data_IF_196197523441
#
_entry.id   IF_196197523441
#
_cell.length_a   1.000
_cell.length_b   1.000
_cell.length_c   1.000
_cell.angle_alpha   90.00
_cell.angle_beta   90.00
_cell.angle_gamma   90.00
#
_symmetry.space_group_name_H-M   'P 1'
#
loop_
_entity.id
_entity.type
_entity.pdbx_description
1 polymer ?
#
# COMPACT_ATOMS: atom_id res chain seq x y z
N UNK A 1 21.92 -16.55 -6.35
CA UNK A 1 21.00 -16.64 -6.63
C UNK A 1 20.92 -17.43 -5.74
N UNK A 2 19.16 -17.36 -4.98
CA UNK A 2 19.18 -18.03 -3.31
C UNK A 2 18.28 -19.33 -4.09
N UNK A 3 18.79 -20.69 -3.99
CA UNK A 3 18.21 -21.88 -4.25
C UNK A 3 16.56 -22.55 -3.20
N UNK A 4 15.56 -22.25 -3.55
CA UNK A 4 14.36 -22.03 -2.49
C UNK A 4 14.26 -23.79 -2.42
N UNK A 5 15.40 -24.52 -2.67
CA UNK A 5 15.07 -26.00 -2.38
C UNK A 5 14.20 -26.85 -3.04
N UNK A 6 13.37 -25.94 -3.81
CA UNK A 6 11.78 -26.61 -4.67
C UNK A 6 12.14 -27.13 -6.05
N UNK A 7 11.90 -28.21 -6.81
CA UNK A 7 12.58 -28.63 -7.80
C UNK A 7 11.51 -28.75 -8.58
N UNK A 8 10.15 -28.59 -8.29
CA UNK A 8 9.20 -29.21 -9.29
C UNK A 8 7.76 -27.97 -8.85
N UNK A 9 7.04 -27.70 -9.56
CA UNK A 9 5.68 -26.72 -9.67
C UNK A 9 4.90 -27.05 -8.90
N UNK A 10 4.30 -28.59 -8.76
CA UNK A 10 3.97 -28.85 -7.61
C UNK A 10 4.55 -28.19 -6.22
N UNK A 11 5.89 -28.85 -5.92
CA UNK A 11 6.05 -28.40 -4.96
C UNK A 11 6.26 -26.93 -4.39
N UNK A 12 6.75 -25.74 -5.48
CA UNK A 12 6.07 -24.48 -5.53
C UNK A 12 4.79 -23.98 -5.27
N UNK A 13 3.91 -24.87 -5.96
CA UNK A 13 2.33 -24.34 -5.04
C UNK A 13 2.08 -25.19 -3.95
N UNK A 14 2.35 -25.61 -3.28
CA UNK A 14 2.43 -26.36 -2.14
C UNK A 14 2.85 -25.22 -0.78
N UNK A 15 3.49 -24.22 -1.44
CA UNK A 15 4.25 -23.40 -0.83
C UNK A 15 3.17 -22.06 -0.65
N UNK A 16 2.61 -21.64 -1.96
CA UNK A 16 1.74 -20.67 -2.05
C UNK A 16 0.80 -20.34 -0.90
N UNK A 17 0.57 -21.77 -0.13
CA UNK A 17 -0.61 -21.11 1.15
C UNK A 17 0.19 -20.36 1.92
N UNK A 18 1.60 -21.05 2.50
CA UNK A 18 1.88 -20.27 3.59
C UNK A 18 2.98 -18.75 3.26
N UNK A 19 2.51 -18.46 1.79
CA UNK A 19 3.02 -16.97 1.88
C UNK A 19 1.52 -16.19 1.71
N UNK A 20 0.35 -16.67 1.78
CA UNK A 20 -0.35 -15.75 1.81
C UNK A 20 -0.66 -14.62 3.04
N UNK A 21 -0.38 -13.35 2.04
CA UNK A 21 -0.24 -12.22 2.82
C UNK A 21 -1.09 -11.85 4.32
N UNK A 22 -2.41 -12.68 4.11
CA UNK A 22 -3.40 -12.86 5.09
C UNK A 22 -2.24 -12.87 6.51
N UNK A 23 -1.55 -14.23 6.13
CA UNK A 23 -1.07 -14.79 7.37
C UNK A 23 -0.15 -14.40 8.23
N UNK A 24 0.48 -13.62 7.35
CA UNK A 24 1.89 -12.42 7.74
C UNK A 24 1.58 -11.92 8.74
N UNK A 25 2.86 -12.25 9.65
CA UNK A 25 2.91 -10.93 11.14
C UNK A 25 2.99 -9.51 10.48
N UNK A 26 2.96 -8.66 11.29
CA UNK A 26 3.10 -7.10 11.21
C UNK A 26 4.26 -7.00 10.46
N UNK A 27 5.41 -7.64 10.92
CA UNK A 27 7.32 -6.81 10.67
C UNK A 27 7.01 -8.11 9.15
N UNK A 28 6.82 -9.19 9.13
CA UNK A 28 6.78 -9.60 7.63
C UNK A 28 5.88 -9.36 6.53
N UNK A 29 4.62 -8.50 7.49
CA UNK A 29 3.76 -7.83 5.90
C UNK A 29 4.37 -6.27 5.62
N UNK A 30 4.98 -5.44 6.81
CA UNK A 30 5.64 -4.73 6.62
C UNK A 30 6.93 -4.71 5.34
N UNK A 31 7.73 -5.99 5.83
CA UNK A 31 8.97 -6.06 4.61
C UNK A 31 7.77 -6.43 3.12
N UNK A 32 6.67 -7.21 3.07
CA UNK A 32 6.26 -7.28 1.84
C UNK A 32 5.76 -6.46 1.47
N UNK A 33 5.05 -5.43 2.05
CA UNK A 33 4.72 -4.01 1.66
C UNK A 33 5.21 -3.09 0.40
N UNK A 34 6.55 -3.32 1.31
CA UNK A 34 8.27 -2.41 0.78
C UNK A 34 8.31 -3.24 -0.45
N UNK A 35 8.78 -4.61 -0.41
CA UNK A 35 9.07 -5.12 -1.10
C UNK A 35 8.33 -5.10 -2.50
N UNK A 36 6.64 -4.87 -2.47
CA UNK A 36 5.77 -4.52 -3.28
C UNK A 36 6.21 -3.07 -4.56
N UNK A 37 6.29 -2.19 -3.57
CA UNK A 37 6.78 -0.84 -4.21
C UNK A 37 8.18 -1.04 -4.65
N UNK A 38 9.25 -1.68 -4.23
CA UNK A 38 10.46 -1.52 -5.67
C UNK A 38 10.23 -3.01 -6.74
N UNK A 39 9.29 -3.92 -6.26
CA UNK A 39 9.63 -4.85 -7.40
C UNK A 39 8.79 -3.95 -8.13
N UNK A 40 7.73 -3.41 -8.51
CA UNK A 40 7.17 -1.93 -9.42
C UNK A 40 7.57 -1.72 -10.26
N UNK A 41 8.22 -0.63 -9.62
CA UNK A 41 8.29 0.98 -10.23
C UNK A 41 9.41 0.66 -10.84
N UNK A 42 9.73 1.31 -11.99
CA UNK A 42 10.99 1.00 -12.89
C UNK A 42 11.76 1.70 -12.20
N UNK A 43 12.84 0.95 -12.89
CA UNK A 43 14.73 0.68 -11.82
C UNK A 43 15.25 2.06 -12.20
N UNK A 44 14.46 2.74 -12.99
CA UNK A 44 15.44 4.21 -13.60
C UNK A 44 14.05 5.19 -12.91
N UNK A 45 13.04 5.15 -11.86
CA UNK A 45 12.26 5.88 -11.19
C UNK A 45 12.58 5.98 -9.75
N UNK A 46 12.57 6.81 -9.21
CA UNK A 46 12.34 7.03 -7.64
C UNK A 46 10.63 6.93 -6.95
N UNK A 47 10.31 7.20 -8.04
CA UNK A 47 8.79 7.04 -7.60
C UNK A 47 7.90 5.97 -8.63
N UNK A 48 6.39 5.14 -7.71
CA UNK A 48 5.50 5.11 -8.29
C UNK A 48 4.68 5.15 -8.97
N UNK A 49 4.29 4.97 -10.51
CA UNK A 49 3.34 5.46 -11.14
C UNK A 49 1.94 5.34 -10.62
N UNK A 50 0.95 6.80 -10.15
CA UNK A 50 -0.03 7.07 -9.97
C UNK A 50 -1.41 5.37 -10.27
N UNK A 51 -1.30 5.65 -11.35
CA UNK A 51 -1.84 4.31 -12.07
C UNK A 51 -1.66 3.08 -11.56
N UNK A 52 0.03 2.42 -11.54
CA UNK A 52 0.03 1.45 -10.86
C UNK A 52 -0.01 1.42 -9.56
N UNK A 53 0.23 2.71 -8.60
CA UNK A 53 0.29 2.64 -7.38
C UNK A 53 -1.87 2.55 -6.78
N UNK A 54 -2.48 3.23 -7.71
CA UNK A 54 -3.69 2.35 -7.56
C UNK A 54 -4.36 1.01 -7.93
N UNK A 55 -3.47 0.03 -9.20
CA UNK A 55 -3.59 -0.96 -9.49
C UNK A 55 -3.16 -2.13 -8.09
N UNK A 56 -1.89 -1.86 -7.56
CA UNK A 56 -1.17 -2.37 -6.63
C UNK A 56 -1.60 -2.33 -5.37
N UNK A 57 -2.03 -1.29 -4.41
CA UNK A 57 -2.55 -1.13 -3.31
C UNK A 57 -3.83 -1.89 -2.80
N UNK A 58 -5.09 -2.53 -3.47
CA UNK A 58 -5.63 -3.11 -3.23
C UNK A 58 -5.10 -4.50 -3.20
N UNK A 59 -4.20 -5.16 -4.06
CA UNK A 59 -3.46 -6.38 -4.64
C UNK A 59 -2.65 -6.54 -3.08
N UNK A 60 -1.74 -5.94 -2.96
CA UNK A 60 -1.24 -5.96 -1.79
C UNK A 60 -1.96 -5.85 -0.10
N UNK A 61 -2.62 -4.94 -0.01
CA UNK A 61 -3.34 -4.70 1.45
C UNK A 61 -4.52 -5.53 1.55
N UNK A 62 -5.13 -6.01 0.52
CA UNK A 62 -6.29 -6.99 0.50
C UNK A 62 -7.40 -6.23 1.53
N UNK A 63 -7.40 -7.04 2.79
CA UNK A 63 -8.39 -6.52 3.62
C UNK A 63 -8.06 -6.11 5.29
N UNK A 64 -6.78 -5.90 4.57
CA UNK A 64 -6.15 -5.36 6.04
C UNK A 64 -5.68 -3.76 6.13
N UNK A 65 -7.09 -3.06 5.82
CA UNK A 65 -7.04 -1.69 5.85
C UNK A 65 -8.51 -0.91 5.38
N UNK A 66 -9.17 -0.54 5.88
CA UNK A 66 -10.57 -0.10 5.86
C UNK A 66 -10.64 1.48 4.93
N UNK A 67 -9.13 1.88 4.41
CA UNK A 67 -9.27 2.92 3.68
C UNK A 67 -8.58 3.04 2.16
N UNK A 68 -8.16 1.42 1.92
CA UNK A 68 -7.65 1.30 0.74
C UNK A 68 -8.18 2.10 -0.37
N UNK A 69 -9.86 1.33 -0.16
CA UNK A 69 -10.59 1.10 -1.35
C UNK A 69 -10.62 3.14 -1.74
N UNK A 70 -10.96 3.63 -0.59
CA UNK A 70 -11.09 4.99 -0.62
C UNK A 70 -10.15 5.85 -0.91
N UNK A 71 -8.73 5.13 -0.77
CA UNK A 71 -8.00 5.87 -0.94
C UNK A 71 -7.17 5.73 -2.82
N UNK A 72 -7.55 5.03 -2.73
CA UNK A 72 -7.35 4.40 -4.55
C UNK A 72 -8.59 5.65 -5.49
N UNK A 73 -9.86 5.82 -4.56
CA UNK A 73 -10.67 6.67 -5.06
C UNK A 73 -10.47 7.97 -5.24
N UNK A 74 -9.91 8.33 -3.90
CA UNK A 74 -9.24 9.44 -3.34
C UNK A 74 -8.06 9.70 -4.89
N UNK A 75 -7.03 8.71 -5.43
CA UNK A 75 -6.21 8.79 -6.01
C UNK A 75 -6.37 9.06 -7.35
N UNK A 76 -7.64 8.41 -7.79
CA UNK A 76 -8.60 8.61 -9.10
C UNK A 76 -8.90 10.07 -9.24
N UNK A 77 -9.86 10.28 -8.43
CA UNK A 77 -10.16 11.92 -8.76
C UNK A 77 -9.28 12.78 -8.39
N UNK A 78 -8.14 13.01 -8.47
CA UNK A 78 -6.79 13.50 -8.56
C UNK A 78 -6.48 14.03 -9.80
N UNK A 79 -7.06 15.48 -10.03
CA UNK A 79 -6.42 16.06 -11.61
C UNK A 79 -4.97 15.51 -11.77
N UNK A 80 -4.15 15.81 -10.68
CA UNK A 80 -2.30 15.70 -11.02
C UNK A 80 -2.19 14.22 -11.08
N UNK A 81 -0.74 13.96 -12.20
CA UNK A 81 -0.52 12.52 -12.14
C UNK A 81 0.66 12.90 -11.69
N UNK A 82 0.14 13.37 -10.27
CA UNK A 82 1.76 13.04 -9.57
C UNK A 82 2.22 11.53 -8.92
N UNK A 83 2.94 11.12 -9.06
CA UNK A 83 3.72 9.70 -8.59
C UNK A 83 4.19 9.67 -6.88
N UNK A 84 3.60 8.38 -6.61
CA UNK A 84 3.86 8.38 -5.39
C UNK A 84 5.04 7.98 -4.83
N UNK A 85 6.04 8.45 -3.90
CA UNK A 85 7.15 8.51 -2.87
C UNK A 85 7.09 7.00 -2.71
N UNK A 86 8.16 6.52 -2.11
CA UNK A 86 8.40 5.04 -1.49
C UNK A 86 8.34 5.52 0.24
N UNK A 87 7.97 7.07 0.62
CA UNK A 87 8.00 7.44 2.02
C UNK A 87 6.52 7.80 2.28
N UNK A 88 5.47 8.10 1.29
CA UNK A 88 3.74 8.04 0.90
C UNK A 88 3.66 7.11 1.04
N UNK A 89 4.37 5.73 0.28
CA UNK A 89 3.66 4.56 0.44
C UNK A 89 3.09 3.74 1.46
N UNK A 90 4.63 3.99 2.44
CA UNK A 90 4.93 3.39 3.89
C UNK A 90 4.13 4.45 4.72
N UNK A 91 4.14 5.49 4.70
CA UNK A 91 2.96 6.26 5.35
C UNK A 91 1.46 5.82 5.20
N UNK A 92 1.63 5.65 4.24
CA UNK A 92 -0.28 4.73 4.13
C UNK A 92 -0.56 3.63 4.90
N UNK A 93 0.84 2.61 4.41
CA UNK A 93 0.56 1.51 5.81
C UNK A 93 0.25 1.92 6.91
N UNK A 94 1.12 3.03 7.39
CA UNK A 94 1.08 3.30 8.81
C UNK A 94 0.19 4.47 9.69
N UNK A 95 -0.50 4.89 8.23
CA UNK A 95 -1.96 5.88 8.53
C UNK A 95 -3.07 4.63 8.62
N UNK A 96 -3.30 3.55 8.07
CA UNK A 96 -4.07 2.34 7.56
C UNK A 96 -4.16 1.88 9.01
N UNK A 97 -3.30 1.89 10.15
CA UNK A 97 -3.08 1.27 11.37
C UNK A 97 -2.86 2.28 12.40
N UNK A 98 -2.56 3.09 12.24
CA UNK A 98 -3.14 4.46 13.49
C UNK A 98 -4.49 4.92 13.17
N UNK A 99 -4.91 5.47 12.18
CA UNK A 99 -6.67 5.64 11.96
C UNK A 99 -7.28 5.34 12.21
N UNK A 100 -8.41 5.29 12.60
CA UNK A 100 -9.77 4.37 12.36
C UNK A 100 -10.55 4.97 11.38
N UNK A 101 -11.71 3.93 10.71
CA UNK A 101 -12.08 3.96 9.34
C UNK A 101 -12.59 5.61 9.52
N UNK A 102 -13.38 5.83 10.59
CA UNK A 102 -14.14 6.95 10.71
C UNK A 102 -12.93 8.82 10.77
N UNK A 103 -11.60 8.10 10.78
CA UNK A 103 -10.77 9.64 10.61
C UNK A 103 -10.77 10.23 11.90
N UNK A 104 -11.63 9.86 13.06
CA UNK A 104 -11.42 10.03 14.17
C UNK A 104 -9.89 10.59 15.12
N UNK A 105 -8.80 9.90 14.84
CA UNK A 105 -7.59 9.94 15.45
C UNK A 105 -7.05 10.51 14.63
N UNK A 106 -7.17 10.76 13.32
CA UNK A 106 -6.42 12.06 12.64
C UNK A 106 -5.97 13.77 13.21
N UNK A 107 -5.29 13.93 13.26
CA UNK A 107 -4.73 15.41 13.30
C UNK A 107 -3.60 16.30 12.34
N UNK A 108 -4.45 17.19 11.56
CA UNK A 108 -4.04 17.78 10.61
C UNK A 108 -2.54 18.61 11.38
N UNK A 109 -2.09 18.45 12.69
CA UNK A 109 -0.79 18.69 13.19
C UNK A 109 0.43 17.62 13.17
N UNK A 110 -0.10 16.63 12.29
CA UNK A 110 0.79 15.38 12.34
C UNK A 110 1.68 15.13 11.21
N UNK A 111 2.52 14.42 11.66
CA UNK A 111 3.50 14.45 10.73
C UNK A 111 3.56 13.34 9.56
N UNK A 112 2.25 13.70 8.45
CA UNK A 112 2.08 12.51 7.70
C UNK A 112 1.98 13.54 6.22
N UNK A 113 2.92 13.07 5.24
CA UNK A 113 2.53 13.54 4.14
C UNK A 113 2.00 14.36 3.62
N UNK A 114 2.08 15.47 2.96
CA UNK A 114 0.58 16.33 2.18
C UNK A 114 -0.28 15.39 1.56
N UNK A 115 -0.18 14.49 0.87
CA UNK A 115 -0.57 13.37 -0.08
C UNK A 115 -1.69 12.95 0.90
N UNK A 116 -2.14 12.32 2.52
CA UNK A 116 -2.60 11.66 3.51
C UNK A 116 -3.61 13.29 4.05
N UNK A 117 -2.93 14.08 4.01
CA UNK A 117 -3.98 15.27 4.54
C UNK A 117 -4.70 15.86 3.44
N UNK A 118 -4.30 15.51 1.91
CA UNK A 118 -5.48 15.89 0.67
C UNK A 118 -6.33 14.76 1.14
N UNK A 119 -6.08 13.34 0.86
CA UNK A 119 -6.77 12.03 1.13
C UNK A 119 -8.01 12.19 2.57
N UNK A 120 -7.33 12.95 3.51
CA UNK A 120 -8.30 12.86 5.21
C UNK A 120 -9.31 14.20 4.32
N UNK A 121 -9.14 15.55 3.82
CA UNK A 121 -9.93 16.19 3.02
C UNK A 121 -10.72 16.42 2.16
N UNK A 122 -10.42 15.65 1.45
CA UNK A 122 -11.41 14.67 0.32
C UNK A 122 -12.61 13.82 1.27
N UNK A 123 -12.11 12.87 2.18
CA UNK A 123 -12.81 11.88 2.12
C UNK A 123 -13.61 12.74 3.16
N UNK A 124 -13.71 13.76 4.12
CA UNK A 124 -14.75 14.50 4.70
C UNK A 124 -15.33 15.47 4.05
N UNK A 125 -15.06 15.88 2.71
CA UNK A 125 -15.86 16.88 1.88
C UNK A 125 -16.87 15.79 1.28
N UNK A 126 -17.05 14.53 1.31
CA UNK A 126 -17.67 13.75 0.61
C UNK A 126 -19.32 13.67 1.05
N UNK A 127 -20.25 13.97 0.10
CA UNK A 127 -21.57 14.10 0.41
C UNK A 127 -22.02 12.75 1.47
#
# INVERSE_FOLDING_TARGET
>A
MVNLGYSSVEALRGLLPSLDPKDMDLGEFREFYRYAYHFTRDRTSATLEKDIACALLPLVMGNRSPHTHTFVQFLEARTSNDNMTFDQWNSFLEFTRAIGQDLSEYSDEGAWPILLDEYVAWYKDRP
#
